data_IF_760058703005
#
_entry.id   IF_760058703005
#
_cell.length_a   1.000
_cell.length_b   1.000
_cell.length_c   1.000
_cell.angle_alpha   90.00
_cell.angle_beta   90.00
_cell.angle_gamma   90.00
#
_symmetry.space_group_name_H-M   'P 1'
#
loop_
_entity.id
_entity.type
_entity.pdbx_description
1 polymer ?
#
# COMPACT_ATOMS: atom_id res chain seq x y z
N UNK A 1 -31.11 2.62 2.49
CA UNK A 1 -30.80 1.58 1.97
C UNK A 1 -29.29 1.11 1.33
N UNK A 2 -28.72 0.64 2.22
CA UNK A 2 -27.54 0.30 2.28
C UNK A 2 -27.58 -1.56 1.43
N UNK A 3 -27.07 -1.17 0.60
CA UNK A 3 -26.71 -2.82 -0.58
C UNK A 3 -27.71 -2.20 -1.24
N UNK A 4 -27.38 -1.80 -2.64
CA UNK A 4 -28.18 -1.92 -4.30
C UNK A 4 -27.76 -3.22 -4.41
N UNK A 5 -28.73 -4.40 -4.71
CA UNK A 5 -28.39 -6.00 -5.53
C UNK A 5 -27.50 -5.39 -6.75
N UNK A 6 -26.52 -6.08 -6.38
CA UNK A 6 -25.58 -6.18 -7.47
C UNK A 6 -25.55 -7.57 -8.31
N UNK A 7 -26.40 -6.99 -9.71
CA UNK A 7 -26.92 -8.40 -10.74
C UNK A 7 -25.27 -8.95 -10.87
N UNK A 8 -25.41 -10.47 -11.16
CA UNK A 8 -24.42 -10.94 -11.45
C UNK A 8 -22.80 -10.22 -12.08
N UNK A 9 -23.89 -10.16 -13.33
CA UNK A 9 -22.71 -8.85 -14.94
C UNK A 9 -21.78 -7.94 -14.02
N UNK A 10 -22.49 -7.46 -13.36
CA UNK A 10 -21.86 -6.33 -12.57
C UNK A 10 -20.83 -6.56 -11.59
N UNK A 11 -21.09 -7.79 -10.95
CA UNK A 11 -19.95 -8.46 -9.91
C UNK A 11 -19.11 -9.02 -10.46
N UNK A 12 -19.07 -9.35 -12.01
CA UNK A 12 -17.91 -10.29 -12.99
C UNK A 12 -17.25 -9.26 -13.42
N UNK A 13 -18.06 -7.99 -13.73
CA UNK A 13 -17.40 -6.83 -14.59
C UNK A 13 -16.14 -6.23 -13.24
N UNK A 14 -16.69 -5.80 -12.09
CA UNK A 14 -15.66 -5.63 -11.17
C UNK A 14 -14.25 -6.57 -10.20
N UNK A 15 -15.02 -7.96 -11.02
CA UNK A 15 -13.86 -8.83 -10.18
C UNK A 15 -13.04 -8.58 -11.69
N UNK A 16 -13.26 -8.45 -12.68
CA UNK A 16 -12.54 -8.53 -13.79
C UNK A 16 -11.35 -7.31 -14.03
N UNK A 17 -12.15 -6.38 -13.60
CA UNK A 17 -11.81 -5.05 -13.55
C UNK A 17 -10.55 -5.03 -12.28
N UNK A 18 -10.59 -5.47 -11.52
CA UNK A 18 -10.02 -5.55 -10.16
C UNK A 18 -8.67 -6.52 -10.37
N UNK A 19 -8.52 -7.30 -11.45
CA UNK A 19 -7.50 -8.37 -11.61
C UNK A 19 -6.69 -7.70 -12.60
N UNK A 20 -7.41 -7.04 -13.69
CA UNK A 20 -7.01 -6.55 -14.70
C UNK A 20 -5.68 -5.08 -13.60
N UNK A 21 -6.60 -4.44 -12.77
CA UNK A 21 -6.09 -3.25 -12.48
C UNK A 21 -4.51 -3.68 -11.68
N UNK A 22 -4.99 -4.97 -10.99
CA UNK A 22 -3.88 -5.30 -10.03
C UNK A 22 -2.35 -5.45 -10.87
N UNK A 23 -2.69 -6.27 -12.28
CA UNK A 23 -1.56 -7.03 -12.57
C UNK A 23 -1.12 -6.00 -13.50
N UNK A 24 -1.50 -5.18 -13.45
CA UNK A 24 -1.55 -3.90 -14.85
C UNK A 24 -0.26 -3.06 -13.70
N UNK A 25 -0.63 -2.31 -12.83
CA UNK A 25 0.57 -1.97 -12.12
C UNK A 25 1.33 -2.86 -11.06
N UNK A 26 1.12 -3.79 -11.00
CA UNK A 26 2.64 -4.84 -10.89
C UNK A 26 3.60 -4.86 -12.11
N UNK A 27 3.07 -5.21 -13.03
CA UNK A 27 3.70 -5.26 -14.54
C UNK A 27 4.36 -3.74 -14.92
N UNK A 28 3.96 -2.52 -14.84
CA UNK A 28 4.22 -1.44 -15.09
C UNK A 28 5.38 -0.99 -13.97
N UNK A 29 5.11 -1.33 -12.52
CA UNK A 29 5.92 -0.67 -11.42
C UNK A 29 7.53 -2.23 -11.50
N UNK A 30 7.11 -2.70 -11.86
CA UNK A 30 8.29 -4.03 -12.17
C UNK A 30 9.30 -3.40 -13.34
N UNK A 31 8.47 -3.03 -14.49
CA UNK A 31 9.11 -2.37 -15.84
C UNK A 31 10.18 -1.38 -15.25
N UNK A 32 9.24 -0.09 -14.70
CA UNK A 32 10.13 1.14 -14.17
C UNK A 32 10.62 0.51 -13.19
N UNK A 33 11.07 -0.24 -12.69
CA UNK A 33 12.19 -0.32 -11.29
C UNK A 33 12.99 -1.05 -11.83
N UNK A 34 13.10 -2.04 -12.90
CA UNK A 34 14.25 -2.78 -13.67
C UNK A 34 14.98 -1.99 -14.55
N UNK A 35 14.08 -0.77 -15.28
CA UNK A 35 14.79 0.28 -15.97
C UNK A 35 15.21 1.32 -15.14
N UNK A 36 14.93 1.35 -13.80
CA UNK A 36 15.67 2.61 -13.01
C UNK A 36 17.07 1.44 -12.47
N UNK A 37 16.87 0.46 -12.02
CA UNK A 37 17.97 -0.44 -11.73
C UNK A 37 19.10 -0.75 -12.88
N UNK A 38 18.63 -0.62 -14.42
CA UNK A 38 19.59 -0.72 -15.01
C UNK A 38 19.97 0.61 -15.34
N UNK A 39 20.06 2.03 -15.26
CA UNK A 39 19.95 3.11 -15.24
C UNK A 39 21.21 3.33 -14.26
N UNK A 40 21.27 3.03 -12.80
CA UNK A 40 21.66 3.33 -11.76
C UNK A 40 22.96 2.70 -11.95
N UNK A 41 22.80 0.92 -12.12
CA UNK A 41 23.74 0.41 -12.01
C UNK A 41 25.00 -0.03 -13.10
N UNK A 42 24.03 0.35 -14.23
CA UNK A 42 25.11 -0.21 -15.21
C UNK A 42 25.89 0.96 -16.02
N UNK A 43 24.53 2.17 -16.48
CA UNK A 43 25.09 3.78 -16.85
C UNK A 43 25.22 4.16 -16.16
N UNK A 44 24.90 4.49 -14.99
CA UNK A 44 25.55 6.04 -13.88
C UNK A 44 26.78 5.18 -12.74
N UNK A 45 26.58 3.99 -12.49
CA UNK A 45 27.60 3.21 -11.79
C UNK A 45 27.21 3.69 -10.72
N UNK A 46 26.46 4.05 -10.17
CA UNK A 46 26.14 4.65 -8.67
C UNK A 46 26.13 3.55 -7.51
N UNK A 47 25.04 2.45 -8.00
CA UNK A 47 24.46 1.07 -7.05
C UNK A 47 25.31 0.25 -7.48
N UNK A 48 24.87 -1.26 -6.27
CA UNK A 48 25.62 -2.23 -6.95
C UNK A 48 23.90 -3.09 -6.98
N UNK A 49 23.74 -4.04 -7.82
CA UNK A 49 22.94 -4.69 -8.00
C UNK A 49 21.59 -5.35 -7.16
N UNK A 50 22.98 -5.47 -6.15
CA UNK A 50 22.43 -5.96 -4.46
C UNK A 50 21.57 -5.32 -3.48
N UNK A 51 21.53 -3.71 -4.39
CA UNK A 51 20.82 -2.48 -3.79
C UNK A 51 19.19 -2.65 -4.15
N UNK A 52 19.10 -2.99 -5.43
CA UNK A 52 18.16 -3.30 -6.27
C UNK A 52 17.23 -4.54 -5.60
N UNK A 53 16.33 -4.79 -4.71
CA UNK A 53 15.92 -6.21 -4.52
C UNK A 53 14.67 -6.11 -4.97
N UNK A 54 14.25 -7.17 -5.20
CA UNK A 54 12.68 -7.48 -6.13
C UNK A 54 11.61 -6.86 -5.18
N UNK A 55 11.09 -5.72 -6.09
CA UNK A 55 9.54 -4.51 -5.49
C UNK A 55 9.00 -5.39 -4.84
N UNK A 56 8.19 -6.65 -5.35
CA UNK A 56 6.90 -7.62 -4.90
C UNK A 56 7.47 -8.77 -4.36
N UNK A 57 6.77 -9.54 -3.33
CA UNK A 57 6.80 -10.57 -2.51
C UNK A 57 6.39 -11.80 -3.79
N UNK A 58 6.88 -12.87 -2.47
CA UNK A 58 6.13 -13.95 -3.30
C UNK A 58 4.26 -13.96 -3.35
N UNK A 59 3.53 -14.39 -4.47
CA UNK A 59 2.49 -14.39 -4.22
C UNK A 59 2.04 -15.46 -3.21
N UNK A 60 2.41 -16.45 -3.33
CA UNK A 60 2.28 -17.34 -2.03
C UNK A 60 1.89 -16.74 -0.65
N UNK A 61 2.45 -15.79 -0.51
CA UNK A 61 2.52 -15.09 0.83
C UNK A 61 1.23 -14.31 1.53
N UNK A 62 0.66 -13.99 -0.39
CA UNK A 62 -0.69 -13.46 -0.20
C UNK A 62 -2.48 -13.97 0.29
N UNK A 63 -2.11 -15.08 1.46
CA UNK A 63 -3.15 -15.89 1.64
C UNK A 63 -4.09 -15.09 3.32
N UNK A 64 -3.52 -13.93 3.55
CA UNK A 64 -4.26 -12.67 4.35
C UNK A 64 -4.46 -11.34 3.54
N UNK A 65 -4.71 -10.16 3.76
CA UNK A 65 -5.11 -9.22 3.49
C UNK A 65 -3.71 -8.36 3.58
N UNK A 66 -3.38 -8.64 5.71
CA UNK A 66 -2.49 -8.35 6.07
C UNK A 66 -1.18 -8.71 5.68
N UNK A 67 -0.83 -9.82 4.94
CA UNK A 67 0.28 -10.28 4.28
C UNK A 67 0.37 -10.27 2.68
N UNK A 68 -1.08 -9.49 2.45
CA UNK A 68 -1.29 -9.01 0.88
C UNK A 68 -0.14 -7.77 0.81
N UNK A 69 -0.77 -6.88 1.57
CA UNK A 69 -0.23 -5.25 1.62
C UNK A 69 1.31 -5.19 2.45
N UNK A 70 1.42 -6.21 3.41
CA UNK A 70 2.59 -6.42 4.33
C UNK A 70 3.91 -6.98 3.91
N UNK A 71 3.54 -7.89 2.98
CA UNK A 71 4.24 -8.95 2.19
C UNK A 71 4.94 -8.99 0.77
N UNK A 72 3.43 -9.35 0.39
CA UNK A 72 3.78 -9.30 -1.36
C UNK A 72 3.55 -8.07 -1.95
N UNK A 73 2.73 -6.78 -1.11
CA UNK A 73 2.51 -5.63 -2.37
C UNK A 73 3.97 -4.56 -2.18
N UNK A 74 4.32 -4.29 -2.70
CA UNK A 74 5.71 -3.09 -3.18
C UNK A 74 5.36 -2.00 -1.51
N UNK A 75 6.69 -2.13 -1.09
CA UNK A 75 6.75 -1.27 -0.02
C UNK A 75 7.56 -0.15 -0.36
N UNK A 76 7.43 0.74 -1.49
CA UNK A 76 8.33 1.66 -1.90
C UNK A 76 7.82 2.98 -1.51
N UNK A 77 6.38 3.34 -0.67
CA UNK A 77 6.29 4.81 -0.25
C UNK A 77 6.08 4.05 1.62
N UNK A 78 6.12 3.25 1.90
CA UNK A 78 6.75 2.82 3.68
C UNK A 78 7.95 4.07 4.26
N UNK A 79 9.12 4.09 3.26
CA UNK A 79 10.03 4.51 4.37
C UNK A 79 9.64 6.25 3.79
N UNK A 80 9.43 6.78 2.59
CA UNK A 80 9.04 8.22 2.93
C UNK A 80 8.22 8.69 3.61
N UNK A 81 6.63 7.96 3.79
CA UNK A 81 5.54 7.85 4.62
C UNK A 81 6.21 8.10 6.14
N UNK A 82 7.02 7.44 6.38
CA UNK A 82 7.33 7.31 7.85
C UNK A 82 8.41 8.33 7.55
N UNK A 83 8.86 8.79 6.71
CA UNK A 83 9.62 9.91 7.23
C UNK A 83 8.83 11.62 7.34
N UNK A 84 7.57 11.51 6.41
CA UNK A 84 6.76 12.72 6.91
C UNK A 84 5.89 12.31 7.90
N UNK A 85 6.27 11.79 9.05
CA UNK A 85 5.44 11.46 10.30
C UNK A 85 5.90 12.56 10.94
N UNK A 86 4.29 12.77 11.55
CA UNK A 86 4.24 13.91 12.69
C UNK A 86 5.63 13.53 13.87
N UNK A 87 6.29 14.69 14.38
CA UNK A 87 7.56 14.44 15.32
C UNK A 87 6.56 13.67 16.97
N UNK A 88 5.47 14.23 16.99
CA UNK A 88 4.93 14.00 18.13
C UNK A 88 4.53 12.12 18.04
N UNK A 89 3.48 11.88 16.85
CA UNK A 89 3.41 10.79 16.52
C UNK A 89 4.67 9.87 16.54
N UNK A 90 5.61 10.24 15.41
CA UNK A 90 6.89 9.35 15.92
C UNK A 90 7.57 9.22 17.56
N UNK A 91 7.42 10.31 18.25
CA UNK A 91 8.24 10.16 19.72
C UNK A 91 7.08 8.96 20.32
N UNK A 92 5.70 9.40 20.42
CA UNK A 92 4.86 8.28 20.59
C UNK A 92 5.36 6.86 20.32
N UNK A 93 5.67 6.80 18.88
CA UNK A 93 5.56 5.13 18.89
C UNK A 93 7.20 4.83 19.04
N UNK A 94 8.28 5.62 19.04
CA UNK A 94 9.45 5.22 19.52
C UNK A 94 9.72 5.27 20.97
N UNK A 95 8.87 5.13 22.10
CA UNK A 95 8.63 5.91 23.48
C UNK A 95 8.19 4.62 23.81
N UNK A 96 7.04 3.59 23.51
CA UNK A 96 6.22 2.74 23.77
C UNK A 96 6.69 1.70 22.61
N UNK A 97 8.06 1.30 22.71
CA UNK A 97 8.66 -0.43 22.66
C UNK A 97 7.95 -1.05 23.71
N UNK A 98 7.01 -1.47 24.16
CA UNK A 98 6.28 -1.89 25.07
C UNK A 98 6.05 -3.56 24.51
N UNK A 99 6.38 -4.43 24.89
CA UNK A 99 5.66 -6.26 24.79
C UNK A 99 4.30 -6.04 24.84
N UNK A 100 3.87 -7.06 24.54
CA UNK A 100 2.07 -7.20 24.35
C UNK A 100 1.49 -6.45 23.62
N UNK A 101 0.08 -5.79 24.09
CA UNK A 101 -0.74 -4.99 23.13
C UNK A 101 -0.16 -3.92 22.75
N UNK A 102 0.36 -2.68 23.26
CA UNK A 102 1.39 -1.19 22.85
C UNK A 102 2.24 -1.86 21.48
N UNK A 103 3.44 -2.95 21.12
CA UNK A 103 3.47 -3.64 20.02
C UNK A 103 2.18 -3.40 19.10
N UNK A 104 0.87 -3.92 19.15
CA UNK A 104 -0.28 -4.25 18.37
C UNK A 104 -0.37 -2.87 18.25
N UNK A 105 -0.55 -1.92 19.38
CA UNK A 105 -1.15 -0.83 18.87
C UNK A 105 -0.01 0.51 18.09
N UNK A 106 0.81 0.57 18.19
CA UNK A 106 2.06 0.99 17.65
C UNK A 106 2.35 0.66 16.23
N UNK A 107 1.95 -0.86 15.89
CA UNK A 107 1.96 -1.20 14.50
C UNK A 107 0.40 -0.79 14.18
N UNK A 108 -0.32 -0.89 14.49
CA UNK A 108 -1.76 -0.36 13.97
C UNK A 108 -2.01 1.20 13.93
N UNK A 109 -1.01 1.67 14.14
CA UNK A 109 -1.01 3.53 14.41
C UNK A 109 -0.13 3.55 13.10
N UNK A 110 1.12 3.22 12.96
CA UNK A 110 2.11 3.43 11.47
C UNK A 110 1.13 2.62 10.60
N UNK A 111 0.08 1.58 10.16
CA UNK A 111 -0.47 1.12 9.62
C UNK A 111 -1.08 2.05 9.20
N UNK A 112 -2.38 2.52 9.83
CA UNK A 112 -2.95 3.94 9.66
C UNK A 112 -2.38 5.09 8.84
N UNK A 113 -1.48 5.50 9.94
CA UNK A 113 -0.76 6.96 8.83
C UNK A 113 -0.18 6.39 7.25
N UNK A 114 0.46 5.27 6.99
CA UNK A 114 0.99 4.59 5.67
C UNK A 114 -0.26 4.29 4.70
N UNK A 115 -1.78 4.56 5.11
CA UNK A 115 -3.07 3.58 4.54
C UNK A 115 -3.56 5.12 4.17
N UNK A 116 -3.90 6.44 5.23
CA UNK A 116 -4.13 7.40 5.00
C UNK A 116 -3.46 8.51 4.35
N UNK A 117 -1.51 8.43 3.91
CA UNK A 117 -1.10 8.77 2.95
C UNK A 117 -1.38 8.17 2.13
N UNK A 118 -1.25 7.11 1.56
CA UNK A 118 -1.59 6.51 0.81
C UNK A 118 -2.95 6.82 -0.13
N UNK A 119 -3.87 7.18 0.85
CA UNK A 119 -5.27 7.66 0.10
C UNK A 119 -5.17 8.74 -0.52
N UNK A 120 -4.43 9.63 0.50
CA UNK A 120 -3.61 11.37 0.15
C UNK A 120 -3.29 11.11 -1.65
N UNK A 121 -2.35 10.50 -1.38
CA UNK A 121 -1.49 10.31 -2.41
C UNK A 121 -2.30 10.07 -3.97
N UNK A 122 -3.08 9.12 -3.96
CA UNK A 122 -4.20 8.20 -5.06
C UNK A 122 -4.97 9.48 -5.27
N UNK A 123 -5.35 9.95 -4.62
CA UNK A 123 -6.24 11.10 -4.80
C UNK A 123 -6.27 12.37 -5.33
N UNK A 124 -4.48 12.77 -4.60
CA UNK A 124 -4.12 13.83 -5.41
C UNK A 124 -3.58 13.30 -6.76
N UNK A 125 -3.44 12.56 -7.25
CA UNK A 125 -3.08 11.90 -8.55
C UNK A 125 -3.82 11.62 -9.19
N UNK A 126 -4.90 11.02 -8.91
CA UNK A 126 -6.28 11.34 -9.55
C UNK A 126 -6.99 12.98 -9.98
N UNK A 127 -6.51 13.70 -9.11
CA UNK A 127 -7.21 15.08 -8.93
C UNK A 127 -6.12 15.96 -10.34
N UNK A 128 -4.68 15.57 -10.23
CA UNK A 128 -3.68 16.01 -11.11
C UNK A 128 -4.00 15.94 -12.08
N UNK A 129 -3.77 14.39 -12.43
CA UNK A 129 -3.84 13.55 -13.39
C UNK A 129 -5.28 13.33 -14.52
N UNK A 130 -6.33 13.25 -13.97
CA UNK A 130 -7.62 12.86 -14.39
C UNK A 130 -8.93 13.93 -14.52
N UNK A 131 -8.31 14.75 -13.34
CA UNK A 131 -9.43 16.22 -13.22
C UNK A 131 -10.49 15.51 -12.47
N UNK A 132 -10.63 14.53 -11.73
CA UNK A 132 -11.97 13.77 -11.08
C UNK A 132 -11.67 13.93 -9.09
N UNK A 133 -12.32 14.31 -8.75
CA UNK A 133 -11.97 14.19 -7.37
C UNK A 133 -12.26 13.06 -6.71
N UNK A 134 -11.79 12.06 -6.53
CA UNK A 134 -11.96 11.04 -6.01
C UNK A 134 -11.55 10.31 -4.71
N UNK A 135 -11.61 11.35 -3.68
CA UNK A 135 -11.11 11.48 -2.47
C UNK A 135 -11.90 10.17 -1.30
N UNK A 136 -13.24 10.70 -1.48
CA UNK A 136 -14.11 9.57 -0.89
C UNK A 136 -13.61 8.28 -1.43
N UNK A 137 -14.32 7.84 -2.74
CA UNK A 137 -13.20 6.54 -2.91
C UNK A 137 -12.33 5.93 -2.73
N UNK A 138 -10.90 6.63 -2.34
CA UNK A 138 -9.75 6.53 -2.14
C UNK A 138 -9.82 6.16 -1.11
N UNK A 139 -10.32 7.31 0.12
CA UNK A 139 -10.26 7.37 1.30
C UNK A 139 -11.10 6.27 1.91
N UNK A 140 -12.56 5.52 1.54
CA UNK A 140 -13.09 4.50 1.82
C UNK A 140 -12.32 3.31 1.33
N UNK A 141 -11.62 3.21 -0.03
CA UNK A 141 -10.86 1.82 -0.18
C UNK A 141 -9.73 1.52 1.05
N UNK A 142 -9.13 2.56 1.19
CA UNK A 142 -7.16 2.47 2.08
C UNK A 142 -8.34 2.37 3.34
N UNK A 143 -8.99 3.56 3.99
CA UNK A 143 -9.71 2.93 5.10
C UNK A 143 -10.41 1.43 5.37
N UNK A 144 -10.62 1.43 4.22
CA UNK A 144 -11.80 -0.29 4.86
C UNK A 144 -10.87 -1.59 4.79
N UNK A 145 -9.46 -1.09 3.99
CA UNK A 145 -8.13 -2.14 3.83
C UNK A 145 -7.58 -2.48 5.63
N UNK A 146 -7.46 -0.98 5.94
CA UNK A 146 -6.62 -1.13 7.08
C UNK A 146 -7.69 -1.39 8.04
N UNK A 147 -8.74 -1.34 8.62
CA UNK A 147 -10.18 -1.82 9.61
C UNK A 147 -9.97 -3.67 9.06
N UNK A 148 -9.75 -4.21 7.60
CA UNK A 148 -9.97 -5.24 7.87
C UNK A 148 -8.47 -6.07 8.20
N UNK A 149 -7.09 -5.57 8.01
CA UNK A 149 -5.84 -5.72 8.07
C UNK A 149 -6.08 -6.10 9.47
N UNK A 150 -6.37 -4.50 10.25
CA UNK A 150 -6.47 -4.32 11.97
C UNK A 150 -7.43 -5.81 12.40
N UNK A 151 -8.51 -5.96 11.99
CA UNK A 151 -9.22 -7.27 12.48
C UNK A 151 -8.74 -8.80 12.52
N UNK A 152 -7.60 -8.77 11.43
CA UNK A 152 -6.73 -9.43 11.29
C UNK A 152 -5.95 -9.88 11.92
N UNK A 153 -5.27 -8.88 13.04
CA UNK A 153 -4.06 -8.90 13.91
C UNK A 153 -4.51 -9.26 15.34
N UNK A 154 -6.22 -8.97 15.47
CA UNK A 154 -6.79 -8.45 16.66
C UNK A 154 -6.99 -10.50 16.70
N UNK A 155 -7.95 -11.10 15.84
CA UNK A 155 -8.35 -12.46 15.56
C UNK A 155 -7.31 -13.24 15.97
#
# INVERSE_FOLDING_TARGET
GLVVPLGTHALCLRAMMSIIWIWNTNALLKISHNLSAIFFVFVLQWDQPAEWPALFGSLAEAYSLRRFWGVFWHRLHVKPFEAYMPPFLRRYLEQEQGEGQWRILNSSLKALWIFLLSAGCHSLTDWVLIRKNTSRENFRFFLTNYVLCLAETVV
#
